data_IF_235582891198
#
_entry.id   IF_235582891198
#
_cell.length_a   1.000
_cell.length_b   1.000
_cell.length_c   1.000
_cell.angle_alpha   90.00
_cell.angle_beta   90.00
_cell.angle_gamma   90.00
#
_symmetry.space_group_name_H-M   'P 1'
#
loop_
_entity.id
_entity.type
_entity.pdbx_description
1 polymer ?
2 non-polymer ?
3 non-polymer ?
4 water ?
#
# COMPACT_ATOMS: atom_id res chain seq x y z
N UNK A 1 -16.36 5.49 -6.67
CA UNK A 1 -16.04 6.91 -6.37
C UNK A 1 -14.74 7.01 -5.56
N UNK A 2 -13.59 7.10 -6.21
CA UNK A 2 -12.31 7.03 -5.48
C UNK A 2 -11.66 8.42 -5.35
N UNK A 3 -12.33 9.48 -5.79
CA UNK A 3 -11.67 10.76 -5.98
C UNK A 3 -11.05 11.35 -4.73
N UNK A 4 -11.58 11.11 -3.55
CA UNK A 4 -11.01 11.70 -2.33
C UNK A 4 -9.63 11.13 -2.02
N UNK A 5 -9.31 9.94 -2.56
CA UNK A 5 -8.01 9.32 -2.38
C UNK A 5 -6.93 9.92 -3.27
N UNK A 6 -7.31 10.65 -4.31
CA UNK A 6 -6.33 11.07 -5.31
C UNK A 6 -5.44 12.15 -4.71
N UNK A 7 -4.19 12.15 -5.10
CA UNK A 7 -3.23 13.16 -4.70
C UNK A 7 -1.93 12.57 -4.25
N UNK A 8 -1.14 13.40 -3.63
CA UNK A 8 0.20 13.06 -3.16
C UNK A 8 0.18 12.99 -1.63
N UNK A 9 0.67 11.88 -1.10
CA UNK A 9 0.58 11.55 0.32
C UNK A 9 1.93 11.16 0.85
N UNK A 10 2.22 11.53 2.10
CA UNK A 10 3.52 11.14 2.66
C UNK A 10 3.33 10.44 3.98
N UNK A 11 4.19 9.47 4.22
CA UNK A 11 4.08 8.65 5.43
C UNK A 11 4.40 9.48 6.67
N UNK A 12 3.51 9.39 7.67
CA UNK A 12 3.68 10.12 8.93
C UNK A 12 3.54 9.25 10.15
N UNK A 13 3.24 7.96 10.04
CA UNK A 13 3.18 7.05 11.19
C UNK A 13 3.24 5.63 10.65
N UNK A 14 3.85 4.73 11.41
CA UNK A 14 3.85 3.33 11.01
C UNK A 14 3.85 2.43 12.24
N UNK A 15 2.94 1.47 12.23
CA UNK A 15 2.82 0.50 13.34
C UNK A 15 2.88 -0.91 12.74
N UNK A 16 3.79 -1.73 13.26
CA UNK A 16 3.88 -3.15 12.96
C UNK A 16 4.33 -3.45 11.52
N UNK A 17 5.01 -2.51 10.86
CA UNK A 17 5.47 -2.79 9.51
C UNK A 17 6.54 -3.89 9.52
N UNK A 18 7.39 -3.93 10.53
CA UNK A 18 8.38 -4.99 10.57
C UNK A 18 7.70 -6.36 10.65
N UNK A 19 6.67 -6.49 11.48
CA UNK A 19 5.95 -7.76 11.57
C UNK A 19 5.39 -8.15 10.21
N UNK A 20 4.79 -7.18 9.53
CA UNK A 20 4.21 -7.46 8.21
C UNK A 20 5.29 -7.92 7.23
N UNK A 21 6.39 -7.19 7.16
CA UNK A 21 7.48 -7.58 6.27
C UNK A 21 8.03 -8.95 6.63
N UNK A 22 8.21 -9.21 7.92
CA UNK A 22 8.76 -10.50 8.31
C UNK A 22 7.82 -11.62 7.87
N UNK A 23 6.50 -11.41 8.01
CA UNK A 23 5.51 -12.40 7.63
C UNK A 23 5.61 -12.73 6.11
N UNK A 24 5.94 -11.75 5.32
CA UNK A 24 6.14 -11.91 3.88
C UNK A 24 7.50 -12.51 3.53
N UNK A 25 8.36 -12.72 4.50
CA UNK A 25 9.68 -13.29 4.21
C UNK A 25 10.72 -12.27 3.79
N UNK A 26 10.51 -10.99 4.08
CA UNK A 26 11.49 -9.96 3.74
C UNK A 26 12.68 -10.10 4.66
N UNK A 27 13.88 -10.06 4.09
CA UNK A 27 15.10 -10.24 4.87
C UNK A 27 15.39 -9.10 5.81
N UNK A 28 16.20 -9.40 6.86
CA UNK A 28 16.39 -8.45 7.94
C UNK A 28 17.02 -7.14 7.45
N UNK A 29 17.92 -7.18 6.49
CA UNK A 29 18.61 -5.96 6.07
C UNK A 29 17.65 -5.06 5.33
N UNK A 30 16.77 -5.64 4.52
CA UNK A 30 15.73 -4.85 3.85
C UNK A 30 14.76 -4.29 4.85
N UNK A 31 14.37 -5.10 5.85
CA UNK A 31 13.47 -4.59 6.88
C UNK A 31 14.09 -3.41 7.63
N UNK A 32 15.41 -3.49 7.92
CA UNK A 32 16.06 -2.42 8.64
C UNK A 32 15.90 -1.10 7.88
N UNK A 33 16.28 -1.11 6.61
CA UNK A 33 16.20 0.12 5.81
C UNK A 33 14.74 0.56 5.68
N UNK A 34 13.86 -0.38 5.40
CA UNK A 34 12.43 -0.07 5.22
C UNK A 34 11.86 0.61 6.47
N UNK A 35 12.29 0.21 7.64
CA UNK A 35 11.76 0.76 8.91
C UNK A 35 12.07 2.23 9.06
N UNK A 36 13.08 2.72 8.35
CA UNK A 36 13.51 4.12 8.39
C UNK A 36 13.13 4.91 7.14
N UNK A 37 12.35 4.33 6.27
CA UNK A 37 11.99 4.93 5.00
C UNK A 37 10.61 5.57 5.14
N UNK A 38 10.42 6.77 4.53
CA UNK A 38 9.13 7.44 4.54
C UNK A 38 8.68 7.64 3.10
N UNK A 39 7.87 6.71 2.56
CA UNK A 39 7.50 6.87 1.16
C UNK A 39 6.53 8.02 0.92
N UNK A 40 6.50 8.40 -0.35
CA UNK A 40 5.48 9.28 -0.91
C UNK A 40 4.65 8.43 -1.84
N UNK A 41 3.33 8.43 -1.65
CA UNK A 41 2.40 7.71 -2.50
C UNK A 41 1.59 8.72 -3.32
N UNK A 42 1.54 8.49 -4.62
CA UNK A 42 0.80 9.37 -5.53
C UNK A 42 -0.28 8.50 -6.16
N UNK A 43 -1.53 8.94 -6.04
CA UNK A 43 -2.67 8.21 -6.58
C UNK A 43 -3.31 9.14 -7.62
N UNK A 44 -3.37 8.67 -8.87
CA UNK A 44 -3.91 9.43 -10.01
C UNK A 44 -4.96 8.55 -10.70
N UNK A 45 -5.87 9.20 -11.43
CA UNK A 45 -6.81 8.47 -12.28
C UNK A 45 -6.88 9.11 -13.63
N UNK A 46 -7.24 8.25 -14.61
CA UNK A 46 -7.59 8.65 -15.97
C UNK A 46 -8.77 7.76 -16.34
N UNK A 47 -9.99 8.30 -16.23
CA UNK A 47 -11.19 7.40 -16.18
C UNK A 47 -11.21 6.45 -14.97
N UNK A 48 -11.45 5.13 -15.22
CA UNK A 48 -11.44 4.06 -14.20
C UNK A 48 -10.09 3.37 -14.25
N UNK A 49 -9.04 4.03 -14.88
CA UNK A 49 -7.68 3.52 -14.73
C UNK A 49 -6.99 4.35 -13.66
N UNK A 50 -6.64 3.70 -12.57
CA UNK A 50 -5.85 4.32 -11.51
C UNK A 50 -4.40 3.97 -11.71
N UNK A 51 -3.56 4.89 -11.30
CA UNK A 51 -2.13 4.66 -11.19
C UNK A 51 -1.70 5.01 -9.78
N UNK A 52 -1.01 4.10 -9.13
CA UNK A 52 -0.57 4.26 -7.76
C UNK A 52 0.93 4.11 -7.75
N UNK A 53 1.62 5.22 -7.48
CA UNK A 53 3.07 5.28 -7.39
C UNK A 53 3.47 5.30 -5.94
N UNK A 54 4.50 4.56 -5.61
CA UNK A 54 5.08 4.62 -4.26
C UNK A 54 6.56 4.89 -4.44
N UNK A 55 7.02 6.03 -3.94
CA UNK A 55 8.38 6.51 -4.16
C UNK A 55 9.10 6.59 -2.83
N UNK A 56 10.38 6.24 -2.83
CA UNK A 56 11.18 6.39 -1.63
C UNK A 56 12.65 6.40 -1.99
N UNK A 57 13.48 6.61 -0.96
CA UNK A 57 14.91 6.55 -1.11
C UNK A 57 15.43 5.11 -1.21
N UNK A 58 14.58 4.12 -1.03
CA UNK A 58 15.00 2.71 -1.03
C UNK A 58 14.45 1.99 -2.24
N UNK A 59 13.15 1.79 -2.29
CA UNK A 59 12.44 1.14 -3.38
C UNK A 59 11.42 2.09 -3.97
N UNK A 60 11.11 1.90 -5.25
CA UNK A 60 10.00 2.58 -5.94
C UNK A 60 9.14 1.55 -6.63
N UNK A 61 7.84 1.77 -6.64
CA UNK A 61 6.91 0.95 -7.40
C UNK A 61 5.94 1.85 -8.10
N UNK A 62 5.23 1.20 -9.16
CA UNK A 62 4.12 1.85 -9.79
C UNK A 62 3.25 0.73 -10.32
N UNK A 63 1.96 0.88 -10.10
CA UNK A 63 0.96 -0.02 -10.69
C UNK A 63 -0.12 0.81 -11.35
N UNK A 64 -0.68 0.29 -12.44
CA UNK A 64 -1.89 0.82 -13.05
C UNK A 64 -2.89 -0.30 -13.16
N UNK A 65 -4.15 0.04 -12.94
CA UNK A 65 -5.18 -0.96 -12.90
C UNK A 65 -6.52 -0.31 -13.15
N UNK A 66 -7.44 -1.11 -13.65
CA UNK A 66 -8.84 -0.74 -13.68
C UNK A 66 -9.48 -1.29 -12.42
N UNK A 67 -10.29 -0.50 -11.75
CA UNK A 67 -11.01 -1.00 -10.58
C UNK A 67 -11.78 -2.24 -10.97
N UNK A 68 -11.65 -3.23 -10.12
CA UNK A 68 -12.41 -4.46 -10.27
C UNK A 68 -11.91 -5.42 -11.34
N UNK A 69 -10.75 -5.19 -11.92
CA UNK A 69 -10.19 -6.06 -12.97
C UNK A 69 -8.82 -6.55 -12.51
N UNK A 70 -8.62 -7.84 -12.53
CA UNK A 70 -7.34 -8.41 -12.06
C UNK A 70 -6.18 -7.92 -12.94
N UNK A 71 -5.03 -7.80 -12.29
CA UNK A 71 -3.81 -7.40 -12.98
C UNK A 71 -2.64 -8.18 -12.34
N UNK A 72 -1.60 -8.40 -13.15
CA UNK A 72 -0.33 -8.92 -12.64
C UNK A 72 0.46 -7.80 -11.97
N UNK A 73 1.18 -8.13 -10.90
CA UNK A 73 1.95 -7.15 -10.15
C UNK A 73 3.23 -7.83 -9.65
N UNK A 74 4.29 -7.05 -9.60
CA UNK A 74 5.54 -7.47 -8.98
C UNK A 74 5.81 -6.45 -7.85
N UNK A 75 5.76 -6.92 -6.62
CA UNK A 75 5.77 -6.03 -5.47
C UNK A 75 7.16 -5.50 -5.17
N UNK A 76 7.22 -4.55 -4.20
CA UNK A 76 8.49 -3.91 -3.84
C UNK A 76 9.50 -4.93 -3.33
N UNK A 77 9.01 -6.00 -2.71
CA UNK A 77 9.81 -7.12 -2.19
C UNK A 77 9.89 -8.28 -3.18
N UNK A 78 9.55 -8.04 -4.45
CA UNK A 78 9.79 -8.99 -5.55
C UNK A 78 8.88 -10.22 -5.52
N UNK A 79 7.70 -10.13 -4.93
CA UNK A 79 6.69 -11.14 -5.11
C UNK A 79 5.95 -10.92 -6.44
N UNK A 80 5.72 -11.99 -7.18
CA UNK A 80 4.92 -11.95 -8.42
C UNK A 80 3.52 -12.42 -8.04
N UNK A 81 2.57 -11.52 -8.08
CA UNK A 81 1.24 -11.75 -7.53
C UNK A 81 0.16 -11.45 -8.55
N UNK A 82 -1.02 -11.96 -8.29
CA UNK A 82 -2.26 -11.63 -9.02
C UNK A 82 -3.06 -10.71 -8.13
N UNK A 83 -3.42 -9.55 -8.64
CA UNK A 83 -3.97 -8.48 -7.80
C UNK A 83 -5.31 -8.00 -8.33
N UNK A 84 -6.11 -7.46 -7.42
CA UNK A 84 -7.32 -6.74 -7.79
C UNK A 84 -7.51 -5.62 -6.79
N UNK A 85 -7.97 -4.46 -7.25
CA UNK A 85 -8.26 -3.32 -6.40
C UNK A 85 -9.73 -2.98 -6.61
N UNK A 86 -10.46 -2.78 -5.53
CA UNK A 86 -11.88 -2.42 -5.60
C UNK A 86 -12.15 -1.40 -4.54
N UNK A 87 -13.33 -0.81 -4.64
CA UNK A 87 -13.86 0.06 -3.60
C UNK A 87 -14.88 -0.78 -2.83
N UNK A 88 -14.73 -0.81 -1.50
CA UNK A 88 -15.52 -1.72 -0.65
C UNK A 88 -15.77 -0.97 0.65
N UNK A 89 -17.00 -0.60 0.91
CA UNK A 89 -17.28 0.12 2.13
C UNK A 89 -16.58 1.44 2.19
N UNK A 90 -16.39 2.08 1.04
CA UNK A 90 -15.67 3.36 0.95
C UNK A 90 -14.18 3.24 1.07
N UNK A 91 -13.64 2.04 1.15
CA UNK A 91 -12.20 1.80 1.30
C UNK A 91 -11.67 1.27 -0.04
N UNK A 92 -10.45 1.64 -0.35
CA UNK A 92 -9.78 1.13 -1.52
C UNK A 92 -9.08 -0.16 -1.08
N UNK A 93 -9.54 -1.32 -1.53
CA UNK A 93 -9.06 -2.62 -1.07
C UNK A 93 -8.25 -3.26 -2.18
N UNK A 94 -6.98 -3.50 -1.92
CA UNK A 94 -6.04 -4.13 -2.84
C UNK A 94 -5.73 -5.53 -2.30
N UNK A 95 -6.10 -6.56 -3.06
CA UNK A 95 -5.86 -7.94 -2.68
C UNK A 95 -4.79 -8.50 -3.60
N UNK A 96 -3.74 -9.10 -3.02
CA UNK A 96 -2.68 -9.77 -3.75
C UNK A 96 -2.72 -11.25 -3.41
N UNK A 97 -2.61 -12.10 -4.44
CA UNK A 97 -2.64 -13.58 -4.30
C UNK A 97 -1.39 -14.16 -4.97
N UNK A 98 -0.73 -15.09 -4.31
CA UNK A 98 0.40 -15.79 -4.91
C UNK A 98 0.65 -17.06 -4.14
N UNK A 99 0.87 -18.17 -4.81
CA UNK A 99 1.26 -19.43 -4.13
C UNK A 99 0.19 -19.80 -3.08
N UNK A 100 -1.06 -19.46 -3.28
CA UNK A 100 -2.09 -19.72 -2.30
C UNK A 100 -2.13 -18.74 -1.12
N UNK A 101 -1.17 -17.86 -1.02
CA UNK A 101 -1.11 -16.81 0.01
C UNK A 101 -1.96 -15.64 -0.44
N UNK A 102 -2.37 -14.86 0.55
CA UNK A 102 -3.05 -13.59 0.28
C UNK A 102 -2.65 -12.51 1.24
N UNK A 103 -2.57 -11.30 0.71
CA UNK A 103 -2.42 -10.13 1.58
C UNK A 103 -3.35 -9.04 1.09
N UNK A 104 -3.85 -8.25 2.02
CA UNK A 104 -4.66 -7.09 1.68
C UNK A 104 -3.95 -5.82 2.11
N UNK A 105 -4.12 -4.80 1.26
CA UNK A 105 -3.64 -3.46 1.48
C UNK A 105 -4.90 -2.58 1.39
N UNK A 106 -5.38 -2.11 2.51
CA UNK A 106 -6.66 -1.42 2.59
C UNK A 106 -6.41 0.04 2.91
N UNK A 107 -6.97 0.93 2.12
CA UNK A 107 -6.81 2.37 2.34
C UNK A 107 -8.18 2.97 2.67
N UNK A 108 -8.18 3.80 3.69
CA UNK A 108 -9.41 4.50 4.08
C UNK A 108 -9.05 5.88 4.55
N UNK A 109 -9.99 6.78 4.44
CA UNK A 109 -9.80 8.16 4.87
C UNK A 109 -10.46 8.36 6.20
N UNK A 110 -9.66 8.78 7.19
CA UNK A 110 -10.16 9.02 8.56
C UNK A 110 -9.64 10.40 8.95
N UNK A 111 -10.55 11.33 9.20
CA UNK A 111 -10.16 12.70 9.63
C UNK A 111 -9.14 13.31 8.68
N UNK A 112 -9.30 13.06 7.39
CA UNK A 112 -8.41 13.64 6.36
C UNK A 112 -7.10 12.92 6.19
N UNK A 113 -6.83 11.89 6.98
CA UNK A 113 -5.62 11.10 6.84
C UNK A 113 -5.94 9.83 6.06
N UNK A 114 -4.95 9.35 5.32
CA UNK A 114 -5.11 8.09 4.62
C UNK A 114 -4.47 6.99 5.46
N UNK A 115 -5.31 6.07 5.89
CA UNK A 115 -4.87 4.98 6.76
C UNK A 115 -4.75 3.74 5.88
N UNK A 116 -3.54 3.20 5.80
CA UNK A 116 -3.21 2.00 5.04
C UNK A 116 -3.05 0.85 6.03
N UNK A 117 -3.90 -0.15 5.93
CA UNK A 117 -3.82 -1.33 6.77
C UNK A 117 -3.36 -2.50 5.91
N UNK A 118 -2.25 -3.11 6.32
CA UNK A 118 -1.62 -4.21 5.60
C UNK A 118 -1.78 -5.47 6.44
N UNK A 119 -2.41 -6.52 5.88
CA UNK A 119 -2.65 -7.74 6.63
C UNK A 119 -2.07 -8.92 5.85
N UNK A 120 -1.25 -9.73 6.51
CA UNK A 120 -0.76 -10.99 5.93
C UNK A 120 -0.57 -11.95 7.09
N UNK A 121 -1.06 -13.14 6.98
CA UNK A 121 -0.97 -14.04 8.11
C UNK A 121 -1.69 -13.40 9.28
N UNK A 122 -1.08 -13.39 10.43
CA UNK A 122 -1.67 -12.71 11.59
C UNK A 122 -1.23 -11.26 11.67
N UNK A 123 -0.23 -10.85 10.89
CA UNK A 123 0.36 -9.53 11.00
C UNK A 123 -0.57 -8.48 10.44
N UNK A 124 -0.78 -7.43 11.23
CA UNK A 124 -1.61 -6.29 10.85
C UNK A 124 -0.80 -5.04 11.10
N UNK A 125 -0.47 -4.34 10.02
CA UNK A 125 0.29 -3.10 10.07
C UNK A 125 -0.60 -1.94 9.69
N UNK A 126 -0.47 -0.85 10.43
CA UNK A 126 -1.25 0.35 10.14
C UNK A 126 -0.26 1.49 9.86
N UNK A 127 -0.36 2.07 8.67
CA UNK A 127 0.50 3.18 8.28
C UNK A 127 -0.41 4.37 7.95
N UNK A 128 0.02 5.51 8.37
CA UNK A 128 -0.77 6.73 8.19
C UNK A 128 -0.03 7.66 7.24
N UNK A 129 -0.77 8.13 6.26
CA UNK A 129 -0.25 9.08 5.27
C UNK A 129 -1.05 10.38 5.40
N UNK A 130 -0.33 11.48 5.17
CA UNK A 130 -0.83 12.88 5.22
C UNK A 130 -0.76 13.47 3.82
N UNK A 131 -1.80 14.22 3.42
CA UNK A 131 -1.80 14.82 2.08
C UNK A 131 -0.75 15.90 2.01
N UNK A 132 -0.03 15.91 0.91
CA UNK A 132 0.85 17.03 0.47
C UNK A 132 0.10 17.90 -0.55
N UNK A 133 0.32 19.18 -0.47
CA UNK A 133 -0.38 20.19 -1.28
C UNK A 133 0.05 20.08 -2.73
#
# INVERSE_FOLDING_TARGET
>A
MVDAFLGTWKLVDSKNFDDYMKSLGVGFATRQVASMTKPTTIIEKNGDILTLKTHSTFKNTEISFKLGVEFDETTADDRKVKSIVTLDGGKLVHLQKWDGQETTLVRELIDGKLILTLTHGTAVCTRTYEKEA
#
